data_IF_303337971877
#
_entry.id   IF_303337971877
#
_cell.length_a   1.000
_cell.length_b   1.000
_cell.length_c   1.000
_cell.angle_alpha   90.00
_cell.angle_beta   90.00
_cell.angle_gamma   90.00
#
_symmetry.space_group_name_H-M   'P 1'
#
loop_
_entity.id
_entity.type
_entity.pdbx_description
1 polymer ?
#
# COMPACT_ATOMS: atom_id res chain seq x y z
N UNK A 1 -24.66 -2.83 -6.09
CA UNK A 1 -25.79 -3.34 -5.27
C UNK A 1 -25.42 -3.49 -3.37
N UNK A 2 -24.41 -3.58 -3.16
CA UNK A 2 -24.46 -3.61 -1.81
C UNK A 2 -24.57 -2.49 -0.73
N UNK A 3 -23.71 -1.24 -1.47
CA UNK A 3 -23.47 -0.15 -0.44
C UNK A 3 -24.75 0.67 -0.52
N UNK A 4 -25.84 0.70 -1.99
CA UNK A 4 -27.46 1.25 -1.55
C UNK A 4 -27.90 0.80 -0.33
N UNK A 5 -28.18 -0.40 -0.32
CA UNK A 5 -28.66 -1.54 0.25
C UNK A 5 -28.06 -1.06 2.33
N UNK A 6 -27.22 -1.16 2.47
CA UNK A 6 -26.45 -0.78 3.68
C UNK A 6 -26.87 0.68 3.86
N UNK A 7 -26.75 1.72 2.83
CA UNK A 7 -27.86 3.52 3.27
C UNK A 7 -28.77 3.37 3.84
N UNK A 8 -29.32 2.66 2.54
CA UNK A 8 -31.11 3.03 2.78
C UNK A 8 -31.76 1.68 4.26
N UNK A 9 -30.82 0.84 4.22
CA UNK A 9 -31.49 0.45 5.95
C UNK A 9 -31.05 0.54 7.09
N UNK A 10 -29.69 1.11 7.02
CA UNK A 10 -28.78 1.89 8.33
C UNK A 10 -29.18 3.24 8.30
N UNK A 11 -28.88 4.14 7.20
CA UNK A 11 -29.35 5.12 7.06
C UNK A 11 -29.85 6.65 8.42
N UNK A 12 -31.26 5.86 8.48
CA UNK A 12 -32.28 6.27 9.30
C UNK A 12 -31.28 5.80 11.14
N UNK A 13 -30.82 5.02 11.30
CA UNK A 13 -30.24 5.12 12.42
C UNK A 13 -29.10 5.74 12.79
N UNK A 14 -28.39 6.49 11.71
CA UNK A 14 -26.91 6.89 12.02
C UNK A 14 -27.23 8.22 12.13
N UNK A 15 -28.28 8.96 12.34
CA UNK A 15 -28.21 10.24 12.81
C UNK A 15 -27.94 11.52 12.24
N UNK A 16 -28.64 12.19 11.30
CA UNK A 16 -28.30 13.25 11.09
C UNK A 16 -27.28 12.82 9.50
N UNK A 17 -27.66 11.76 8.87
CA UNK A 17 -26.61 11.75 7.79
C UNK A 17 -28.04 11.75 6.53
N UNK A 18 -27.87 12.79 5.74
CA UNK A 18 -28.61 12.76 4.81
C UNK A 18 -28.66 11.93 3.38
N UNK A 19 -29.14 10.86 3.33
CA UNK A 19 -29.24 9.64 2.27
C UNK A 19 -29.35 10.04 1.00
N UNK A 20 -29.72 11.21 0.99
CA UNK A 20 -30.54 11.65 -0.52
C UNK A 20 -29.05 12.16 -0.95
N UNK A 21 -28.30 12.86 -0.40
CA UNK A 21 -27.51 13.50 -0.51
C UNK A 21 -25.81 12.54 -0.92
N UNK A 22 -25.79 11.50 0.09
CA UNK A 22 -24.84 10.27 -0.39
C UNK A 22 -25.19 9.72 -1.20
N UNK A 23 -26.36 9.71 -1.83
CA UNK A 23 -26.62 8.88 -3.17
C UNK A 23 -26.78 9.47 -4.33
N UNK A 24 -26.51 10.82 -4.25
CA UNK A 24 -25.71 11.63 -5.47
C UNK A 24 -24.87 11.93 -5.19
N UNK A 25 -23.89 11.48 -4.52
CA UNK A 25 -22.56 11.94 -4.63
C UNK A 25 -21.83 10.76 -5.01
N UNK A 26 -22.37 9.49 -4.27
CA UNK A 26 -22.12 8.21 -4.65
C UNK A 26 -22.09 8.29 -6.25
N UNK A 27 -23.60 8.57 -6.92
CA UNK A 27 -23.79 8.28 -8.32
C UNK A 27 -22.63 9.08 -9.48
N UNK A 28 -22.21 10.22 -9.05
CA UNK A 28 -21.01 10.80 -9.95
C UNK A 28 -19.83 10.62 -10.08
N UNK A 29 -19.37 9.58 -9.08
CA UNK A 29 -17.62 8.91 -9.22
C UNK A 29 -17.47 8.64 -7.59
N UNK A 30 -16.96 7.67 -7.55
CA UNK A 30 -16.21 6.99 -6.62
C UNK A 30 -15.44 7.63 -5.33
N UNK A 31 -15.05 9.11 -6.19
CA UNK A 31 -14.26 10.22 -5.59
C UNK A 31 -14.96 11.07 -4.38
N UNK A 32 -16.38 11.11 -4.79
CA UNK A 32 -17.27 11.74 -3.99
C UNK A 32 -17.46 11.55 -2.75
N UNK A 33 -16.87 10.12 -2.43
CA UNK A 33 -16.76 9.32 -0.43
C UNK A 33 -15.44 9.95 -0.02
N UNK A 34 -14.71 10.72 -0.68
CA UNK A 34 -13.40 11.18 -0.39
C UNK A 34 -13.49 12.51 0.25
N UNK A 35 -14.54 13.12 -0.34
CA UNK A 35 -14.97 15.00 0.03
C UNK A 35 -15.68 14.38 0.89
N UNK A 36 -16.51 13.78 1.15
CA UNK A 36 -17.46 13.62 1.87
C UNK A 36 -16.53 13.00 3.57
N UNK A 37 -15.58 12.60 3.50
CA UNK A 37 -14.93 12.67 4.60
C UNK A 37 -13.96 13.50 4.65
N UNK A 38 -13.98 14.49 4.29
CA UNK A 38 -12.54 15.24 4.66
C UNK A 38 -11.65 15.56 4.22
N UNK A 39 -11.45 13.88 3.36
CA UNK A 39 -10.00 13.79 2.74
C UNK A 39 -9.45 14.75 1.99
N UNK A 40 -9.04 15.90 2.22
CA UNK A 40 -8.53 16.31 0.66
C UNK A 40 -6.96 15.71 -0.22
N UNK A 41 -8.16 14.91 -1.00
CA UNK A 41 -7.06 14.16 -2.34
C UNK A 41 -6.22 15.05 -2.67
N UNK A 42 -5.48 14.69 -2.57
CA UNK A 42 -3.74 15.53 -3.29
C UNK A 42 -4.05 14.88 -4.64
N UNK A 43 -4.83 15.56 -5.49
CA UNK A 43 -4.82 15.09 -6.76
C UNK A 43 -3.94 15.57 -7.63
N UNK A 44 -2.99 14.62 -8.49
CA UNK A 44 -1.88 14.71 -9.64
C UNK A 44 -0.63 13.74 -9.16
N UNK A 45 0.07 14.17 -9.99
CA UNK A 45 1.49 13.79 -10.14
C UNK A 45 2.42 13.99 -8.89
N UNK A 46 1.96 14.75 -7.44
CA UNK A 46 2.05 14.67 -6.51
C UNK A 46 1.81 13.24 -5.51
N UNK A 47 0.82 13.03 -5.54
CA UNK A 47 0.41 11.58 -5.09
C UNK A 47 0.87 10.31 -5.49
N UNK A 48 1.45 10.55 -7.23
CA UNK A 48 2.16 9.52 -7.30
C UNK A 48 3.74 8.89 -6.98
N UNK A 49 4.13 10.55 -6.56
CA UNK A 49 5.65 10.54 -6.13
C UNK A 49 5.43 10.22 -4.76
N UNK A 50 4.47 10.25 -3.88
CA UNK A 50 4.28 10.10 -2.68
C UNK A 50 4.45 8.32 -2.81
N UNK A 51 3.38 7.79 -3.54
CA UNK A 51 3.33 6.57 -3.31
C UNK A 51 4.75 5.87 -3.92
N UNK A 52 5.59 6.54 -5.04
CA UNK A 52 6.45 6.52 -5.19
C UNK A 52 7.83 6.23 -4.02
N UNK A 53 8.13 7.60 -3.58
CA UNK A 53 8.54 7.39 -2.23
C UNK A 53 7.94 6.16 -0.86
N UNK A 54 6.84 6.17 -0.87
CA UNK A 54 6.61 5.26 0.23
C UNK A 54 6.91 3.76 -0.05
N UNK A 55 6.84 3.29 -1.19
CA UNK A 55 6.95 2.28 -2.19
C UNK A 55 8.64 1.93 -1.74
N UNK A 56 9.54 3.18 -2.07
CA UNK A 56 10.46 3.21 -1.68
C UNK A 56 11.13 2.73 -0.09
N UNK A 57 10.55 3.25 0.82
CA UNK A 57 10.93 3.26 2.45
C UNK A 57 10.62 1.80 2.35
N UNK A 58 9.11 0.98 2.31
CA UNK A 58 9.22 -0.51 2.35
C UNK A 58 10.09 -1.09 2.00
N UNK A 59 10.92 -1.25 0.71
CA UNK A 59 11.93 -1.87 0.12
C UNK A 59 13.44 -1.86 1.22
N UNK A 60 13.62 -0.56 1.66
CA UNK A 60 14.55 -0.04 2.13
C UNK A 60 14.08 -0.77 3.80
N UNK A 61 12.80 -0.47 4.41
CA UNK A 61 12.77 -1.41 5.79
C UNK A 61 13.14 -2.76 5.43
N UNK A 62 12.25 -3.43 4.48
CA UNK A 62 12.44 -4.67 4.47
C UNK A 62 14.07 -5.48 4.38
N UNK A 63 14.61 -4.30 3.56
CA UNK A 63 16.26 -4.75 3.43
C UNK A 63 16.74 -4.38 4.97
N UNK A 64 16.43 -4.28 5.74
CA UNK A 64 16.84 -4.07 7.01
C UNK A 64 16.77 -5.06 7.65
N UNK A 65 15.46 -5.47 7.50
CA UNK A 65 14.95 -6.80 8.36
C UNK A 65 15.79 -7.86 7.78
N UNK A 66 15.87 -7.86 6.60
CA UNK A 66 16.58 -9.48 6.18
C UNK A 66 18.11 -9.28 6.29
N UNK A 67 18.51 -8.13 6.26
CA UNK A 67 19.91 -7.88 6.93
C UNK A 67 20.30 -8.38 8.54
N UNK A 68 19.20 -7.77 9.75
CA UNK A 68 18.99 -8.36 10.82
C UNK A 68 18.77 -9.63 11.04
N UNK A 69 17.73 -10.30 10.20
CA UNK A 69 17.44 -11.98 10.33
C UNK A 69 18.56 -12.90 10.13
N UNK A 70 19.33 -12.09 8.90
CA UNK A 70 20.35 -12.83 8.65
C UNK A 70 21.85 -12.77 9.87
N UNK A 71 21.84 -11.93 10.49
CA UNK A 71 22.53 -11.79 11.59
C UNK A 71 22.14 -12.65 12.19
N UNK A 72 21.17 -12.79 12.72
CA UNK A 72 20.25 -13.75 13.77
C UNK A 72 20.82 -14.95 12.93
N UNK A 73 20.46 -15.58 11.69
CA UNK A 73 20.53 -16.84 11.73
C UNK A 73 22.21 -17.45 11.57
N UNK A 74 22.71 -16.53 11.41
CA UNK A 74 24.46 -16.59 11.67
C UNK A 74 24.72 -16.89 12.92
N UNK A 75 24.49 -16.34 13.94
CA UNK A 75 24.63 -16.29 15.37
C UNK A 75 24.38 -17.58 16.02
N UNK A 76 22.83 -17.73 15.65
CA UNK A 76 22.53 -19.27 16.16
C UNK A 76 22.85 -20.24 15.58
N UNK A 77 23.37 -20.17 14.39
CA UNK A 77 23.86 -21.14 13.95
C UNK A 77 25.42 -21.21 14.40
N UNK A 78 26.30 -20.77 14.68
CA UNK A 78 27.86 -20.51 15.37
C UNK A 78 27.42 -20.86 16.51
N UNK A 79 25.99 -20.25 17.38
CA UNK A 79 26.18 -20.96 18.88
C UNK A 79 25.44 -22.65 19.07
N UNK A 80 25.42 -23.24 17.58
CA UNK A 80 25.40 -24.92 17.09
C UNK A 80 23.48 -24.74 17.39
N UNK A 81 22.71 -24.11 17.21
CA UNK A 81 21.39 -24.20 17.24
C UNK A 81 21.07 -25.07 16.07
N UNK A 82 20.02 -26.42 16.21
CA UNK A 82 19.62 -26.96 15.06
C UNK A 82 18.58 -26.35 14.16
N UNK A 83 19.07 -26.39 12.65
CA UNK A 83 18.42 -25.85 11.90
C UNK A 83 16.86 -26.27 11.62
N UNK A 84 16.00 -27.27 12.74
CA UNK A 84 14.91 -27.46 12.83
C UNK A 84 14.36 -26.44 13.67
N UNK A 85 15.36 -25.84 14.73
CA UNK A 85 14.65 -24.74 15.62
C UNK A 85 14.74 -22.94 15.15
N UNK A 86 15.20 -23.26 14.03
CA UNK A 86 15.82 -22.42 13.08
C UNK A 86 14.75 -22.17 11.90
N UNK A 87 13.77 -22.97 11.94
CA UNK A 87 12.45 -23.15 10.36
C UNK A 87 11.54 -21.72 10.49
N UNK A 88 11.34 -21.33 11.89
CA UNK A 88 10.32 -20.15 11.76
C UNK A 88 11.03 -18.76 11.47
N UNK A 89 12.55 -18.65 11.65
CA UNK A 89 13.42 -17.93 11.00
C UNK A 89 13.91 -17.96 9.40
N UNK A 90 13.82 -19.41 8.89
CA UNK A 90 13.93 -19.61 7.50
C UNK A 90 12.83 -18.86 6.82
N UNK A 91 11.59 -19.61 7.61
CA UNK A 91 10.15 -19.15 6.94
C UNK A 91 10.00 -17.64 6.84
N UNK A 92 10.24 -16.97 7.95
CA UNK A 92 10.67 -14.75 8.17
C UNK A 92 11.38 -14.43 7.03
N UNK A 93 12.27 -14.99 6.71
CA UNK A 93 13.32 -14.51 5.61
C UNK A 93 12.90 -14.94 4.68
N UNK A 94 12.17 -16.01 3.95
CA UNK A 94 11.42 -16.53 2.58
C UNK A 94 10.53 -14.98 2.62
N UNK A 95 9.72 -15.35 3.28
CA UNK A 95 8.73 -14.27 3.42
C UNK A 95 8.97 -12.39 3.08
N UNK A 96 10.53 -12.32 3.88
CA UNK A 96 11.20 -10.69 3.63
C UNK A 96 11.34 -10.52 2.36
N UNK A 97 12.40 -11.43 1.85
CA UNK A 97 12.48 -11.58 0.18
C UNK A 97 11.49 -11.47 -0.77
N UNK A 98 10.59 -12.11 -0.30
CA UNK A 98 9.61 -11.99 -1.07
C UNK A 98 8.91 -10.94 -1.38
N UNK A 99 8.23 -10.40 -0.01
CA UNK A 99 8.23 -8.89 0.38
C UNK A 99 9.05 -7.92 -0.49
N UNK A 100 10.29 -7.59 -0.28
CA UNK A 100 11.45 -7.23 -0.93
C UNK A 100 11.41 -7.16 -2.72
N UNK A 101 10.98 -8.63 -3.06
CA UNK A 101 11.00 -8.84 -4.58
C UNK A 101 9.73 -8.06 -5.22
N UNK A 102 8.67 -8.11 -4.53
CA UNK A 102 7.10 -7.21 -5.08
C UNK A 102 7.43 -5.75 -4.60
N UNK A 103 7.96 -5.02 -3.89
CA UNK A 103 7.82 -3.72 -3.92
C UNK A 103 9.21 -3.14 -4.25
N UNK A 104 10.11 -3.86 -5.17
CA UNK A 104 11.13 -3.97 -5.99
C UNK A 104 10.70 -3.71 -7.63
N UNK A 105 9.51 -4.46 -7.58
CA UNK A 105 8.80 -4.64 -8.84
C UNK A 105 8.07 -3.68 -9.27
N UNK A 106 7.09 -3.18 -7.67
CA UNK A 106 6.47 -1.76 -7.58
C UNK A 106 7.21 -0.76 -7.86
N UNK A 107 8.57 -0.37 -7.59
CA UNK A 107 9.42 0.63 -7.83
C UNK A 107 9.67 0.49 -8.99
N UNK A 108 9.75 -0.65 -9.79
CA UNK A 108 10.42 -0.18 -11.04
C UNK A 108 8.88 0.33 -11.66
N UNK A 109 8.09 0.38 -11.71
CA UNK A 109 6.88 1.05 -12.63
C UNK A 109 6.54 2.24 -11.87
N UNK A 110 7.01 2.87 -11.09
CA UNK A 110 7.70 4.05 -10.51
C UNK A 110 8.52 4.99 -10.94
N UNK A 111 9.86 3.97 -11.83
CA UNK A 111 11.40 4.52 -12.87
C UNK A 111 10.74 4.18 -13.98
N UNK A 112 9.81 3.62 -14.68
CA UNK A 112 9.40 3.85 -15.79
C UNK A 112 8.10 4.69 -16.39
N UNK A 113 7.41 5.31 -15.47
CA UNK A 113 6.09 6.46 -15.62
C UNK A 113 7.19 7.96 -15.68
N UNK A 114 8.15 8.15 -14.85
CA UNK A 114 8.67 9.77 -15.02
C UNK A 114 9.40 9.83 -15.99
N UNK A 115 9.74 8.22 -17.45
CA UNK A 115 10.23 8.44 -18.76
C UNK A 115 9.42 9.09 -19.44
N UNK A 116 7.69 8.50 -19.04
CA UNK A 116 6.64 8.97 -20.37
C UNK A 116 6.16 10.18 -20.11
N UNK A 117 6.07 11.06 -19.10
CA UNK A 117 5.57 12.11 -18.79
C UNK A 117 6.40 13.59 -19.24
N UNK A 118 7.54 13.26 -19.62
CA UNK A 118 8.44 14.55 -20.53
C UNK A 118 8.65 14.33 -21.96
N UNK A 119 7.76 13.55 -22.52
CA UNK A 119 7.67 13.32 -23.96
C UNK A 119 6.31 14.51 -24.42
N UNK A 120 5.75 15.96 -24.14
CA UNK A 120 5.51 16.53 -24.96
C UNK A 120 5.74 16.94 -26.12
N UNK A 121 5.27 16.54 -26.87
CA UNK A 121 6.00 17.40 -28.78
C UNK A 121 4.97 18.76 -28.71
N UNK A 122 5.96 19.36 -28.47
CA UNK A 122 5.85 21.35 -28.69
C UNK A 122 5.59 21.06 -29.79
N UNK A 123 4.02 21.64 -29.93
CA UNK A 123 3.85 22.10 -31.60
C UNK A 123 3.57 23.61 -31.43
#
# INVERSE_FOLDING_TARGET
>A
MEVEYLIERLGPYLGGIDVEKIKEVLRGDTRGVERLLGIEGVSGEYAEELECMRIRAFVNRYLEEEKGLLSLYRELKSKGVAPSDMESLRRRLREVRRRIRLYKEMLRKCQGRSVSSSVRPQG
#
